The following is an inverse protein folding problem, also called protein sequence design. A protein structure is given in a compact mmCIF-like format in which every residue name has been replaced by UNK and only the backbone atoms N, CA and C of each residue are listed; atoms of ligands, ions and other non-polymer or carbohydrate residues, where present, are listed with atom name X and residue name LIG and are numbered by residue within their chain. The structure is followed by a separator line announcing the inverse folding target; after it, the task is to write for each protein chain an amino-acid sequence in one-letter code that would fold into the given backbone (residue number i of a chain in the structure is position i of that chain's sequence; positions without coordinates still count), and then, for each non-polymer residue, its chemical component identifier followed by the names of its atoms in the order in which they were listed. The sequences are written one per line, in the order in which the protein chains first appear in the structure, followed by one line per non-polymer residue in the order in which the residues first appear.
data_IF_949681196803
#
_entry.id   IF_949681196803
#
_cell.length_a   1.000
_cell.length_b   1.000
_cell.length_c   1.000
_cell.angle_alpha   90.00
_cell.angle_beta   90.00
_cell.angle_gamma   90.00
#
_symmetry.space_group_name_H-M   'P 1'
#
loop_
_entity.id
_entity.type
_entity.pdbx_description
1 polymer ?
#
# COMPACT_ATOMS: atom_id res chain seq x y z
N UNK A 1 -1.41 16.27 23.04
CA UNK A 1 -2.04 17.35 22.19
C UNK A 1 -2.20 16.99 21.27
N UNK A 2 -3.11 16.08 20.31
CA UNK A 2 -2.71 15.51 18.86
C UNK A 2 -2.98 17.03 18.14
N UNK A 3 -1.64 17.61 17.12
CA UNK A 3 -1.73 18.61 16.79
C UNK A 3 -2.97 18.49 15.10
N UNK A 4 -4.05 19.12 14.88
CA UNK A 4 -4.75 18.91 13.61
C UNK A 4 -4.09 19.35 12.53
N UNK A 5 -2.90 19.97 12.40
CA UNK A 5 -2.25 20.81 11.41
C UNK A 5 -0.48 19.58 11.40
N UNK A 6 0.34 19.39 9.81
CA UNK A 6 1.16 18.73 9.96
C UNK A 6 2.07 19.96 10.59
N UNK A 7 2.14 21.01 10.40
CA UNK A 7 2.94 22.39 11.28
C UNK A 7 2.10 23.23 12.10
N UNK A 8 2.56 23.72 13.56
CA UNK A 8 1.77 24.80 14.31
C UNK A 8 3.08 25.52 14.46
N UNK A 9 2.45 26.73 14.67
CA UNK A 9 3.61 27.72 15.90
C UNK A 9 2.60 28.93 16.18
N UNK A 10 3.26 29.53 17.23
CA UNK A 10 2.38 30.40 17.72
C UNK A 10 1.54 31.72 16.70
N UNK A 11 2.15 32.18 15.47
CA UNK A 11 2.14 32.80 14.35
C UNK A 11 1.88 32.28 12.94
N UNK A 12 2.13 30.46 12.97
CA UNK A 12 1.55 29.75 11.64
C UNK A 12 1.42 28.05 11.48
N UNK A 13 0.31 28.38 10.74
CA UNK A 13 -0.36 27.01 10.81
C UNK A 13 0.28 26.41 9.42
N UNK A 14 0.31 24.91 9.30
CA UNK A 14 0.77 24.43 8.12
C UNK A 14 0.39 22.92 7.57
N UNK A 15 -0.31 22.84 6.31
CA UNK A 15 -0.22 21.60 5.62
C UNK A 15 0.91 21.06 4.65
N UNK A 16 1.59 19.65 4.87
CA UNK A 16 2.28 19.41 3.85
C UNK A 16 1.54 18.22 2.85
N UNK A 17 1.54 18.10 1.93
CA UNK A 17 1.09 17.64 1.06
C UNK A 17 1.85 17.04 0.03
N UNK A 18 2.10 15.63 0.33
CA UNK A 18 3.28 14.86 -0.96
C UNK A 18 2.71 14.03 -1.99
N UNK A 19 3.31 14.47 -3.27
CA UNK A 19 2.91 14.10 -4.77
C UNK A 19 1.43 13.74 -4.54
N UNK A 20 0.58 15.24 -4.46
CA UNK A 20 -0.63 14.94 -4.65
C UNK A 20 -0.96 15.35 -5.82
N UNK A 21 -2.12 14.24 -6.34
CA UNK A 21 -2.71 14.10 -8.03
C UNK A 21 -3.94 15.04 -8.23
N UNK A 22 -4.70 14.84 -7.17
CA UNK A 22 -6.09 15.35 -7.48
C UNK A 22 -6.42 16.76 -6.93
N UNK A 23 -6.77 17.74 -7.81
CA UNK A 23 -7.18 18.97 -7.40
C UNK A 23 -8.02 19.21 -6.12
N UNK A 24 -8.98 17.87 -6.46
CA UNK A 24 -9.80 18.25 -5.11
C UNK A 24 -9.17 18.03 -3.58
N UNK A 25 -8.19 17.45 -3.38
CA UNK A 25 -7.58 17.54 -2.06
C UNK A 25 -6.54 19.00 -1.94
N UNK A 26 -6.20 19.56 -3.07
CA UNK A 26 -6.12 20.92 -2.95
C UNK A 26 -6.69 22.19 -1.45
N UNK A 27 -7.98 21.78 -2.79
CA UNK A 27 -9.25 22.09 -2.57
C UNK A 27 -9.64 22.31 -0.64
N UNK A 28 -9.38 21.04 -0.31
CA UNK A 28 -9.65 20.23 0.91
C UNK A 28 -8.79 21.01 1.97
N UNK A 29 -7.35 20.65 1.76
CA UNK A 29 -6.75 21.44 2.15
C UNK A 29 -6.57 22.84 2.57
N UNK A 30 -6.94 23.63 1.72
CA UNK A 30 -7.14 25.08 1.67
C UNK A 30 -8.23 25.61 3.02
N UNK A 31 -9.59 24.75 2.59
CA UNK A 31 -10.21 24.91 3.52
C UNK A 31 -10.19 24.53 5.16
N UNK A 32 -9.21 23.66 5.21
CA UNK A 32 -9.31 23.52 6.42
C UNK A 32 -8.31 24.57 7.13
N UNK A 33 -7.08 24.59 6.51
CA UNK A 33 -6.58 26.08 6.98
C UNK A 33 -7.68 26.95 7.10
N UNK A 34 -8.23 27.49 6.27
CA UNK A 34 -9.11 28.56 5.99
C UNK A 34 -10.31 28.61 7.45
N UNK A 35 -10.51 27.29 7.80
CA UNK A 35 -11.73 26.97 8.45
C UNK A 35 -10.41 27.59 10.47
N UNK A 36 -9.21 27.23 10.75
CA UNK A 36 -8.68 27.44 11.42
C UNK A 36 -8.09 28.64 11.58
N UNK A 37 -7.66 29.45 10.74
CA UNK A 37 -7.92 31.02 10.79
C UNK A 37 -8.91 31.97 10.64
N UNK A 38 -10.14 31.58 10.60
CA UNK A 38 -11.17 31.65 10.49
C UNK A 38 -11.60 32.01 12.22
N UNK A 39 -10.87 31.21 13.00
CA UNK A 39 -10.80 30.79 14.60
C UNK A 39 -9.57 31.50 15.10
N UNK A 40 -8.63 31.94 14.68
CA UNK A 40 -7.50 32.55 15.01
C UNK A 40 -7.17 33.58 14.07
N UNK A 41 -7.44 34.90 14.55
CA UNK A 41 -7.22 36.55 13.59
C UNK A 41 -5.80 36.15 13.39
N UNK A 42 -4.97 35.97 14.34
CA UNK A 42 -2.99 36.13 14.11
C UNK A 42 -2.58 35.61 13.45
N UNK A 43 -2.94 34.33 13.13
CA UNK A 43 -1.77 33.06 12.54
C UNK A 43 -1.90 33.58 10.87
N UNK A 44 -0.93 32.82 10.42
CA UNK A 44 -1.08 32.59 8.80
C UNK A 44 -1.09 31.35 8.45
N UNK A 45 -1.37 30.66 7.23
CA UNK A 45 -1.51 29.70 6.79
C UNK A 45 -0.43 29.77 5.63
N UNK A 46 -0.44 28.12 5.75
CA UNK A 46 0.65 27.70 4.36
C UNK A 46 0.08 26.05 4.14
N UNK A 47 0.18 25.75 2.79
CA UNK A 47 0.14 24.70 2.61
C UNK A 47 0.86 24.54 0.68
N UNK A 48 2.10 23.54 1.71
CA UNK A 48 3.18 22.84 1.23
C UNK A 48 2.83 21.86 0.22
N UNK A 49 3.00 21.93 -1.40
CA UNK A 49 2.81 20.83 -2.23
C UNK A 49 4.18 20.16 -1.98
N UNK A 50 4.60 18.94 -1.91
CA UNK A 50 6.08 18.59 -2.49
C UNK A 50 5.79 17.02 -3.53
N UNK A 51 6.39 17.47 -4.76
CA UNK A 51 6.78 16.67 -5.95
C UNK A 51 5.46 16.61 -6.25
N UNK A 52 4.36 17.08 -6.02
CA UNK A 52 2.93 17.23 -7.09
C UNK A 52 3.41 16.66 -8.37
N UNK A 53 1.61 15.80 -8.49
CA UNK A 53 2.06 16.15 -10.03
C UNK A 53 1.22 17.03 -11.08
N UNK A 54 0.02 17.63 -10.34
CA UNK A 54 -0.91 18.60 -10.63
C UNK A 54 -0.05 20.22 -11.29
N UNK A 55 0.06 20.14 -12.13
CA UNK A 55 0.85 21.80 -12.63
C UNK A 55 0.98 22.72 -11.85
N UNK A 56 1.47 23.59 -12.18
CA UNK A 56 1.86 24.93 -11.91
C UNK A 56 0.94 25.85 -12.16
N UNK A 57 0.49 25.69 -13.30
CA UNK A 57 -0.55 26.49 -13.89
C UNK A 57 -1.84 25.98 -13.36
N UNK A 58 -2.05 24.65 -13.01
CA UNK A 58 -3.71 24.25 -12.50
C UNK A 58 -3.36 24.26 -11.07
N UNK A 59 -2.70 24.71 -10.40
CA UNK A 59 -2.34 25.11 -9.00
C UNK A 59 -2.29 26.12 -8.73
N UNK A 60 -1.97 27.29 -9.70
CA UNK A 60 -2.60 28.56 -9.69
C UNK A 60 -3.55 29.15 -10.27
N UNK A 61 -4.63 28.23 -11.19
CA UNK A 61 -5.97 28.36 -11.34
C UNK A 61 -7.01 27.55 -10.92
N UNK A 62 -6.44 27.11 -9.63
CA UNK A 62 -7.21 26.38 -8.49
C UNK A 62 -7.06 27.92 -7.27
N UNK A 63 -6.34 28.14 -7.06
CA UNK A 63 -5.96 28.92 -6.14
C UNK A 63 -6.75 30.45 -6.25
N UNK A 64 -6.60 30.89 -7.38
CA UNK A 64 -7.17 32.15 -7.92
C UNK A 64 -8.99 32.03 -7.61
N UNK A 65 -9.53 30.63 -8.12
CA UNK A 65 -10.84 30.37 -7.82
C UNK A 65 -11.13 30.52 -6.06
N UNK A 66 -10.34 29.61 -5.71
CA UNK A 66 -10.28 29.91 -4.14
C UNK A 66 -10.61 31.05 -3.65
N UNK A 67 -9.89 31.72 -3.97
CA UNK A 67 -9.50 33.23 -3.65
C UNK A 67 -10.98 33.99 -3.28
N UNK A 68 -11.49 33.67 -4.87
CA UNK A 68 -12.61 34.26 -5.19
C UNK A 68 -14.05 33.85 -4.31
N UNK A 69 -13.85 32.85 -3.46
CA UNK A 69 -14.88 32.19 -3.01
C UNK A 69 -14.92 32.85 -0.96
N UNK A 70 -13.64 32.27 -0.86
CA UNK A 70 -13.29 32.73 0.65
C UNK A 70 -12.93 33.74 0.77
N UNK A 71 -13.28 34.07 2.46
CA UNK A 71 -12.82 35.73 3.16
C UNK A 71 -11.54 36.51 2.58
N UNK A 72 -11.47 37.46 1.99
CA UNK A 72 -10.18 38.17 1.51
C UNK A 72 -9.22 37.81 2.30
N UNK A 73 -9.60 38.43 3.66
CA UNK A 73 -8.81 38.17 4.95
C UNK A 73 -7.86 37.48 5.39
N UNK A 74 -8.90 36.21 5.07
CA UNK A 74 -8.55 34.81 5.16
C UNK A 74 -7.25 34.72 4.03
N UNK A 75 -8.16 34.91 2.70
CA UNK A 75 -7.22 34.40 1.21
C UNK A 75 -5.49 35.39 1.51
N UNK A 76 -5.99 36.61 1.94
CA UNK A 76 -4.71 36.95 2.27
C UNK A 76 -3.07 36.58 3.46
N UNK A 77 -3.93 35.76 4.25
CA UNK A 77 -3.14 35.11 5.36
C UNK A 77 -3.10 33.37 4.58
N UNK A 78 -3.56 33.30 3.81
CA UNK A 78 -3.10 31.39 2.93
C UNK A 78 -1.76 31.88 2.01
N UNK A 79 -0.83 31.49 1.97
CA UNK A 79 -0.05 30.90 1.19
C UNK A 79 0.32 29.85 0.55
N UNK A 80 0.79 28.73 -0.70
CA UNK A 80 0.64 28.10 -1.15
C UNK A 80 2.36 28.20 -1.65
N UNK A 81 3.09 26.43 -1.38
CA UNK A 81 4.04 26.29 -2.37
C UNK A 81 4.45 25.13 -2.69
N UNK A 82 5.10 25.28 -3.87
CA UNK A 82 5.28 24.11 -4.66
C UNK A 82 6.62 23.71 -4.20
N UNK A 83 7.24 22.22 -3.68
CA UNK A 83 8.67 21.67 -4.06
C UNK A 83 8.94 20.73 -5.09
N UNK A 84 9.68 21.88 -6.51
CA UNK A 84 10.19 20.67 -7.01
C UNK A 84 11.54 20.24 -7.29
N UNK A 85 11.85 19.28 -6.98
CA UNK A 85 13.44 19.20 -6.46
C UNK A 85 13.76 20.17 -5.51
N UNK A 86 14.89 20.98 -5.59
CA UNK A 86 15.75 22.06 -4.34
C UNK A 86 15.31 23.33 -4.71
N UNK A 87 14.10 23.67 -6.06
CA UNK A 87 13.07 25.02 -6.35
C UNK A 87 11.72 24.68 -5.56
N UNK A 88 11.38 25.81 -4.75
CA UNK A 88 10.12 25.81 -4.15
C UNK A 88 9.87 27.32 -4.64
N UNK A 89 8.44 27.11 -5.34
CA UNK A 89 7.71 28.05 -6.18
C UNK A 89 6.65 28.33 -4.92
N UNK A 90 6.02 29.77 -4.78
CA UNK A 90 4.68 30.40 -4.04
C UNK A 90 3.94 31.01 -4.37
N UNK A 91 2.87 31.32 -4.13
CA UNK A 91 1.39 31.98 -4.53
C UNK A 91 1.12 32.27 -3.32
N UNK A 92 0.77 33.90 -3.53
CA UNK A 92 1.08 35.25 -4.53
C UNK A 92 2.59 34.86 -4.93
N UNK A 93 3.34 35.04 -3.68
CA UNK A 93 4.87 34.83 -4.47
C UNK A 93 5.76 34.02 -3.66
N UNK A 94 6.99 33.55 -4.53
CA UNK A 94 7.63 32.95 -3.95
C UNK A 94 8.16 33.41 -2.13
N UNK A 95 8.84 32.24 -1.70
CA UNK A 95 9.07 32.59 -0.15
C UNK A 95 10.32 32.51 0.21
N UNK A 96 10.18 33.45 1.01
CA UNK A 96 11.31 34.15 1.98
C UNK A 96 12.76 33.30 2.40
N UNK A 97 13.69 33.76 2.88
CA UNK A 97 14.43 32.85 3.84
C UNK A 97 14.17 32.28 5.08
N UNK A 98 13.05 33.14 5.46
CA UNK A 98 12.80 32.61 7.36
C UNK A 98 11.13 31.38 6.58
N UNK A 99 10.83 32.04 5.94
CA UNK A 99 9.31 31.23 5.32
C UNK A 99 10.51 29.25 4.76
N UNK A 100 11.31 29.81 3.99
CA UNK A 100 11.91 28.71 3.74
C UNK A 100 12.83 27.40 5.01
N UNK A 101 13.36 28.31 6.19
CA UNK A 101 13.39 27.64 6.95
C UNK A 101 12.29 26.94 8.03
N UNK A 102 11.06 27.68 8.33
CA UNK A 102 9.96 26.88 8.11
C UNK A 102 9.38 25.45 7.97
N UNK A 103 9.34 26.20 6.22
CA UNK A 103 9.06 24.78 5.37
C UNK A 103 9.61 23.34 5.20
N UNK A 104 11.49 24.17 5.47
CA UNK A 104 12.33 22.89 5.90
C UNK A 104 12.40 22.54 7.36
N UNK A 105 12.04 22.93 8.34
CA UNK A 105 11.58 22.32 9.23
C UNK A 105 10.33 21.49 9.25
N UNK A 106 9.22 21.48 8.62
CA UNK A 106 8.04 21.03 8.67
C UNK A 106 8.36 20.15 7.42
N UNK A 107 9.49 20.27 7.04
CA UNK A 107 9.46 18.68 6.20
C UNK A 107 10.60 17.78 7.01
N UNK A 108 11.17 18.34 7.68
CA UNK A 108 12.06 17.17 8.98
C UNK A 108 11.36 16.97 9.64
N UNK A 109 10.50 17.56 10.47
CA UNK A 109 9.66 16.44 11.06
C UNK A 109 8.93 15.28 10.85
N UNK A 110 8.91 15.58 9.28
CA UNK A 110 8.55 14.30 8.59
C UNK A 110 9.85 14.14 7.97
N UNK A 111 10.77 13.18 8.93
CA UNK A 111 12.03 12.54 8.18
C UNK A 111 11.40 12.11 6.58
N UNK A 112 12.09 12.40 5.22
CA UNK A 112 12.01 12.23 4.26
C UNK A 112 11.73 10.28 3.97
N UNK A 113 9.85 9.89 4.47
CA UNK A 113 9.51 8.74 4.01
C UNK A 113 10.33 8.78 3.05
N UNK A 114 11.81 7.40 2.78
CA UNK A 114 12.34 6.69 1.77
C UNK A 114 10.58 6.36 1.33
N UNK A 115 9.95 7.22 0.76
CA UNK A 115 8.60 6.60 -0.09
C UNK A 115 8.84 5.19 -0.97
N UNK A 116 8.95 4.14 -0.61
CA UNK A 116 9.19 3.01 -2.12
C UNK A 116 8.57 3.91 -3.34
N UNK A 117 9.08 4.33 -4.46
CA UNK A 117 7.99 4.45 -5.82
C UNK A 117 7.64 2.94 -5.99
N UNK A 118 6.68 2.38 -6.23
CA UNK A 118 6.23 0.90 -6.62
C UNK A 118 5.95 1.24 -8.17
N UNK A 119 6.26 0.11 -8.71
CA UNK A 119 5.78 -0.08 -10.19
C UNK A 119 5.23 -0.05 -10.48
N UNK A 120 3.78 0.21 -11.74
CA UNK A 120 3.11 0.12 -12.02
C UNK A 120 2.14 -1.33 -11.95
N UNK A 121 0.89 -1.15 -11.53
CA UNK A 121 -0.19 -2.21 -11.04
C UNK A 121 -0.43 -3.09 -12.23
N UNK A 122 -0.32 -4.79 -11.94
CA UNK A 122 -0.79 -5.81 -13.10
C UNK A 122 -2.02 -5.56 -12.35
N UNK A 123 -2.94 -5.20 -13.34
CA UNK A 123 -4.76 -4.88 -12.32
C UNK A 123 -4.84 -6.52 -12.30
N UNK A 124 -4.31 -7.22 -13.79
CA UNK A 124 -5.29 -8.96 -14.19
C UNK A 124 -4.77 -9.62 -12.83
N UNK A 125 -3.66 -9.66 -12.22
CA UNK A 125 -3.09 -10.29 -11.31
C UNK A 125 -3.93 -10.29 -9.95
N UNK A 126 -4.33 -8.52 -9.61
CA UNK A 126 -4.78 -7.91 -8.64
C UNK A 126 -6.52 -8.81 -8.92
N UNK A 127 -7.02 -8.86 -10.05
CA UNK A 127 -8.39 -9.25 -10.03
C UNK A 127 -8.61 -10.72 -10.23
N UNK A 128 -6.68 -11.45 -10.51
CA UNK A 128 -7.10 -12.96 -10.80
C UNK A 128 -7.38 -13.33 -8.93
N UNK A 129 -5.85 -12.66 -8.06
CA UNK A 129 -5.79 -12.72 -6.53
C UNK A 129 -7.08 -12.66 -5.93
N UNK A 130 -8.03 -11.68 -6.15
CA UNK A 130 -9.47 -11.73 -5.51
C UNK A 130 -10.22 -12.88 -5.86
N UNK A 131 -10.85 -12.60 -7.48
CA UNK A 131 -11.10 -14.25 -7.64
C UNK A 131 -10.93 -15.41 -6.74
N UNK A 132 -9.61 -15.82 -6.71
CA UNK A 132 -8.96 -17.18 -5.93
C UNK A 132 -9.74 -16.86 -4.72
N UNK A 133 -9.29 -15.75 -3.77
CA UNK A 133 -9.34 -15.59 -2.36
C UNK A 133 -11.04 -15.89 -2.45
N UNK A 134 -11.91 -15.26 -3.15
CA UNK A 134 -13.03 -15.46 -3.09
C UNK A 134 -13.52 -16.50 -3.23
N UNK A 135 -12.90 -17.73 -4.58
CA UNK A 135 -13.54 -19.12 -4.50
C UNK A 135 -12.84 -20.00 -3.88
N UNK A 136 -12.08 -19.97 -3.07
CA UNK A 136 -11.19 -20.86 -2.19
C UNK A 136 -11.54 -20.40 -0.63
N UNK A 137 -12.53 -19.76 -0.51
CA UNK A 137 -12.73 -18.86 0.19
C UNK A 137 -11.52 -18.16 1.65
N UNK A 138 -12.05 -16.99 2.59
CA UNK A 138 -11.08 -16.73 3.48
C UNK A 138 -11.82 -17.88 4.67
N UNK A 139 -11.33 -18.46 5.43
CA UNK A 139 -11.29 -19.16 7.31
C UNK A 139 -12.50 -18.90 7.37
N UNK A 140 -13.11 -17.61 7.19
CA UNK A 140 -14.33 -16.82 7.91
C UNK A 140 -15.52 -16.02 7.35
N UNK A 141 -15.33 -15.96 5.77
CA UNK A 141 -16.54 -15.18 5.28
C UNK A 141 -16.83 -16.60 4.13
N UNK A 142 -18.14 -16.32 4.13
CA UNK A 142 -18.77 -16.62 3.10
C UNK A 142 -18.48 -16.29 1.75
N UNK A 143 -18.61 -17.31 0.60
CA UNK A 143 -18.43 -16.27 -0.47
C UNK A 143 -19.09 -15.13 -1.38
N UNK A 144 -18.75 -13.96 -1.70
CA UNK A 144 -19.15 -13.09 -1.90
C UNK A 144 -19.69 -12.85 -3.27
N UNK A 145 -21.02 -12.52 -3.45
CA UNK A 145 -21.27 -12.42 -5.10
C UNK A 145 -20.47 -11.40 -5.61
N UNK A 146 -19.48 -11.50 -6.67
CA UNK A 146 -18.52 -10.54 -7.39
C UNK A 146 -19.63 -9.80 -8.60
N UNK A 147 -19.69 -8.88 -8.12
CA UNK A 147 -19.97 -8.29 -9.46
C UNK A 147 -18.56 -7.25 -10.58
N UNK A 148 -18.99 -7.00 -11.33
CA UNK A 148 -17.75 -6.13 -12.19
C UNK A 148 -17.37 -4.61 -11.79
N UNK A 149 -18.62 -4.70 -11.78
CA UNK A 149 -18.56 -3.20 -10.54
C UNK A 149 -17.73 -3.58 -9.22
N UNK A 150 -18.09 -3.98 -8.25
CA UNK A 150 -17.12 -4.90 -6.72
C UNK A 150 -15.80 -5.30 -7.14
N UNK A 151 -15.39 -5.89 -8.24
CA UNK A 151 -14.17 -6.30 -8.82
C UNK A 151 -13.49 -5.07 -8.98
N UNK A 152 -14.09 -3.87 -9.39
CA UNK A 152 -13.41 -2.68 -10.08
C UNK A 152 -12.75 -1.80 -8.42
N UNK A 153 -13.99 -1.71 -7.54
CA UNK A 153 -13.85 -1.29 -6.87
C UNK A 153 -12.90 -2.04 -5.88
N UNK A 154 -13.11 -3.79 -5.70
CA UNK A 154 -11.86 -3.92 -4.96
C UNK A 154 -9.92 -3.77 -5.49
N UNK A 155 -9.98 -3.83 -6.78
CA UNK A 155 -8.94 -3.79 -7.47
C UNK A 155 -8.10 -2.48 -7.43
N UNK A 156 -9.38 -1.31 -7.31
CA UNK A 156 -8.93 0.02 -7.39
C UNK A 156 -8.94 0.15 -8.65
N UNK A 157 -9.45 -0.24 -9.64
CA UNK A 157 -9.25 0.06 -10.99
C UNK A 157 -10.56 0.21 -12.16
N UNK A 158 -10.48 0.80 -13.23
CA UNK A 158 -11.43 0.88 -14.44
C UNK A 158 -12.60 -0.13 -14.51
N UNK A 159 -13.77 0.14 -14.95
CA UNK A 159 -14.63 -0.87 -15.70
C UNK A 159 -14.01 -1.75 -16.74
N UNK A 160 -13.55 -1.05 -17.80
CA UNK A 160 -12.84 -1.36 -18.63
C UNK A 160 -11.72 -2.53 -19.04
N UNK A 161 -11.21 -2.56 -17.48
CA UNK A 161 -9.79 -3.29 -17.35
C UNK A 161 -10.09 -4.52 -16.13
N UNK A 162 -11.52 -4.69 -15.70
CA UNK A 162 -12.17 -5.03 -15.55
C UNK A 162 -12.69 -6.14 -16.31
N UNK A 163 -13.51 -5.80 -17.22
CA UNK A 163 -13.72 -6.52 -18.66
C UNK A 163 -12.41 -7.27 -19.35
N UNK A 164 -11.59 -6.61 -19.45
CA UNK A 164 -10.43 -7.01 -20.21
C UNK A 164 -9.97 -8.04 -19.05
N UNK A 165 -9.84 -8.01 -17.93
CA UNK A 165 -9.30 -9.26 -17.01
C UNK A 165 -9.94 -10.25 -17.38
N UNK A 166 -11.82 -10.17 -17.28
CA UNK A 166 -12.13 -11.29 -17.15
C UNK A 166 -12.17 -11.65 -18.57
N UNK A 167 -12.11 -11.06 -19.74
CA UNK A 167 -12.20 -11.72 -20.82
C UNK A 167 -10.92 -12.98 -21.31
N UNK A 168 -9.84 -12.70 -20.40
CA UNK A 168 -8.94 -14.13 -20.09
C UNK A 168 -9.04 -14.97 -19.69
N UNK A 169 -9.78 -14.80 -18.35
CA UNK A 169 -10.71 -15.77 -17.62
C UNK A 169 -12.10 -16.75 -18.21
N UNK A 170 -12.32 -16.09 -18.83
CA UNK A 170 -13.96 -16.07 -19.49
C UNK A 170 -14.13 -17.78 -19.31
N UNK A 171 -12.81 -18.60 -19.88
CA UNK A 171 -13.52 -20.20 -19.79
C UNK A 171 -12.98 -21.03 -18.48
N UNK A 172 -13.65 -19.98 -17.37
CA UNK A 172 -13.12 -20.69 -15.71
C UNK A 172 -14.36 -19.69 -14.94
N UNK A 173 -14.57 -18.87 -15.80
CA UNK A 173 -16.15 -18.20 -15.22
C UNK A 173 -17.43 -19.07 -15.32
N UNK A 174 -18.21 -18.42 -14.21
CA UNK A 174 -19.82 -18.62 -14.13
C UNK A 174 -20.40 -17.31 -14.09
N UNK A 175 -22.13 -17.25 -14.46
CA UNK A 175 -22.41 -15.95 -14.07
C UNK A 175 -23.82 -17.07 -13.09
N UNK A 176 -23.71 -16.33 -11.99
CA UNK A 176 -25.03 -16.94 -11.20
C UNK A 176 -26.37 -16.36 -11.49
N UNK A 177 -27.33 -16.72 -11.43
CA UNK A 177 -28.83 -16.41 -11.66
C UNK A 177 -29.03 -14.75 -10.94
N UNK A 178 -28.00 -14.48 -9.98
CA UNK A 178 -28.35 -13.25 -9.77
C UNK A 178 -27.00 -11.98 -10.25
N UNK A 179 -26.08 -12.22 -11.41
CA UNK A 179 -25.64 -11.61 -11.68
C UNK A 179 -23.90 -11.36 -11.42
N UNK A 180 -23.93 -12.66 -10.44
CA UNK A 180 -22.26 -12.71 -9.71
C UNK A 180 -21.81 -13.38 -10.69
N UNK A 181 -20.58 -13.13 -10.44
CA UNK A 181 -19.29 -13.84 -11.16
C UNK A 181 -18.55 -15.11 -10.02
N UNK A 182 -18.26 -15.95 -10.33
CA UNK A 182 -17.76 -16.90 -9.81
C UNK A 182 -16.79 -17.59 -10.39
N UNK A 183 -15.66 -17.97 -10.06
CA UNK A 183 -14.82 -19.28 -10.32
C UNK A 183 -15.69 -20.25 -10.04
N UNK A 184 -15.84 -21.28 -11.92
CA UNK A 184 -16.45 -22.69 -11.63
C UNK A 184 -15.16 -23.84 -11.50
N UNK A 185 -14.45 -23.52 -11.39
CA UNK A 185 -12.83 -24.21 -11.54
C UNK A 185 -11.26 -23.90 -11.37
N UNK A 186 -10.51 -23.94 -10.78
CA UNK A 186 -9.42 -23.10 -10.73
C UNK A 186 -8.82 -23.18 -11.91
N UNK A 187 -8.00 -21.83 -12.21
CA UNK A 187 -7.30 -21.02 -13.20
C UNK A 187 -5.92 -21.69 -13.35
N UNK A 188 -5.37 -23.05 -13.55
CA UNK A 188 -4.49 -23.44 -13.74
C UNK A 188 -3.20 -22.60 -14.27
N UNK A 189 -4.25 -22.48 -15.45
CA UNK A 189 -2.52 -21.88 -16.59
C UNK A 189 -2.08 -20.36 -16.26
N UNK A 190 -3.07 -19.74 -15.87
CA UNK A 190 -3.60 -18.03 -15.09
C UNK A 190 -2.32 -18.22 -13.96
N UNK A 191 -3.04 -19.08 -13.06
CA UNK A 191 -1.53 -19.73 -12.00
C UNK A 191 -0.77 -19.39 -12.02
N UNK A 192 -0.32 -20.23 -12.74
CA UNK A 192 1.37 -20.65 -12.99
C UNK A 192 1.74 -19.96 -13.95
N UNK A 193 1.23 -19.01 -14.68
CA UNK A 193 1.57 -17.79 -15.43
C UNK A 193 1.81 -16.63 -14.32
N UNK A 194 1.36 -16.27 -13.46
CA UNK A 194 1.37 -15.44 -12.02
C UNK A 194 2.75 -16.11 -11.25
N UNK A 195 2.67 -17.41 -10.98
CA UNK A 195 3.31 -17.46 -10.66
C UNK A 195 5.13 -17.56 -10.84
N UNK A 196 4.75 -18.31 -12.80
CA UNK A 196 6.36 -17.71 -13.07
C UNK A 196 6.68 -15.98 -13.36
N UNK A 197 5.79 -15.07 -13.15
CA UNK A 197 5.89 -13.87 -13.74
C UNK A 197 5.98 -13.36 -12.05
N UNK A 198 5.82 -13.66 -10.77
CA UNK A 198 5.93 -13.24 -9.97
C UNK A 198 6.60 -11.56 -9.63
N UNK A 199 8.07 -11.92 -9.83
CA UNK A 199 9.14 -11.16 -9.59
C UNK A 199 8.82 -9.60 -10.30
N UNK A 200 8.01 -9.88 -11.85
CA UNK A 200 7.12 -8.97 -12.39
C UNK A 200 6.47 -8.31 -12.01
N UNK A 201 5.51 -8.94 -11.69
CA UNK A 201 4.18 -8.28 -10.58
C UNK A 201 4.05 -8.20 -9.82
N UNK A 202 4.92 -8.19 -9.00
CA UNK A 202 5.29 -8.10 -7.25
C UNK A 202 6.34 -7.67 -7.08
N UNK A 203 5.92 -5.86 -6.79
CA UNK A 203 7.35 -5.48 -6.39
C UNK A 203 7.50 -6.16 -4.84
N UNK A 204 8.90 -6.55 -4.74
CA UNK A 204 9.41 -6.56 -3.72
C UNK A 204 10.72 -6.01 -3.25
N UNK A 205 11.04 -5.77 -1.99
CA UNK A 205 12.37 -5.10 -1.73
C UNK A 205 12.78 -6.27 -0.06
N UNK A 206 14.46 -6.34 -0.73
CA UNK A 206 15.10 -7.25 0.08
C UNK A 206 15.87 -6.39 0.83
N UNK A 207 16.14 -7.41 2.66
CA UNK A 207 17.10 -6.61 3.40
C UNK A 207 18.00 -7.74 3.72
N UNK A 208 19.06 -7.19 3.71
CA UNK A 208 20.51 -8.35 4.66
C UNK A 208 20.76 -7.60 5.45
N UNK A 209 20.84 -8.18 7.14
CA UNK A 209 21.60 -7.48 8.12
C UNK A 209 22.28 -7.65 8.06
N UNK A 210 23.54 -6.52 8.48
CA UNK A 210 25.19 -5.60 8.34
C UNK A 210 25.96 -5.79 9.61
N UNK A 211 24.99 -6.39 10.54
CA UNK A 211 25.32 -6.80 11.91
C UNK A 211 26.94 -7.75 11.69
N UNK A 212 26.94 -8.43 11.19
CA UNK A 212 27.46 -9.65 11.28
C UNK A 212 26.65 -10.64 12.08
N UNK A 213 25.54 -10.73 12.37
CA UNK A 213 25.00 -11.79 13.15
C UNK A 213 23.77 -11.23 13.13
N UNK A 214 23.28 -11.96 12.06
CA UNK A 214 21.43 -11.93 11.61
C UNK A 214 20.57 -12.33 12.97
N UNK A 215 19.98 -11.70 13.01
CA UNK A 215 18.45 -12.08 14.19
C UNK A 215 17.80 -13.22 13.49
N UNK A 216 17.21 -14.06 13.97
CA UNK A 216 16.45 -15.06 13.67
C UNK A 216 15.01 -14.32 13.18
N UNK A 217 14.04 -14.68 12.19
CA UNK A 217 13.12 -14.75 11.94
C UNK A 217 11.82 -14.61 12.83
N UNK A 218 12.20 -15.78 14.18
CA UNK A 218 11.06 -15.70 14.79
C UNK A 218 11.31 -14.46 15.71
N UNK A 219 12.60 -13.72 15.82
CA UNK A 219 12.48 -12.68 17.09
C UNK A 219 12.29 -11.14 16.41
N UNK A 220 12.48 -11.49 14.87
CA UNK A 220 12.07 -10.47 14.11
C UNK A 220 10.69 -10.23 14.31
N UNK A 221 9.46 -11.50 13.67
CA UNK A 221 8.43 -11.21 13.99
C UNK A 221 7.76 -10.94 15.75
N UNK A 222 8.31 -11.46 16.86
CA UNK A 222 8.31 -10.91 17.77
C UNK A 222 8.04 -9.19 17.86
N UNK A 223 9.05 -8.56 17.38
CA UNK A 223 9.45 -7.63 17.70
C UNK A 223 8.44 -6.75 16.09
N UNK A 224 7.98 -7.26 15.40
CA UNK A 224 6.75 -6.70 14.25
C UNK A 224 5.44 -7.00 15.29
N UNK A 225 5.11 -8.05 15.51
CA UNK A 225 4.40 -7.83 16.80
C UNK A 225 3.52 -6.71 17.39
N UNK A 226 4.91 -6.22 18.21
CA UNK A 226 5.28 -5.57 19.19
C UNK A 226 4.49 -3.48 18.52
N UNK A 227 4.55 -4.15 16.93
CA UNK A 227 4.68 -2.43 16.64
C UNK A 227 3.22 -2.09 16.45
N UNK A 228 2.58 -3.20 15.92
CA UNK A 228 0.63 -3.46 15.78
C UNK A 228 0.55 -2.20 14.88
N UNK A 229 1.16 -2.75 13.92
CA UNK A 229 0.99 -1.78 12.27
C UNK A 229 -0.69 -2.67 11.58
N UNK A 230 -1.49 -1.79 11.19
CA UNK A 230 -2.51 -2.76 10.75
C UNK A 230 -2.68 -2.79 9.12
N UNK A 231 -1.63 -2.16 7.75
CA UNK A 231 -1.03 -1.97 7.09
C UNK A 231 -0.35 -3.05 6.50
N UNK A 232 0.21 -3.96 7.51
CA UNK A 232 1.31 -5.07 7.55
C UNK A 232 0.65 -6.68 7.91
N UNK A 233 1.16 -7.84 6.89
CA UNK A 233 0.43 -8.85 7.21
C UNK A 233 2.08 -9.81 7.13
N UNK A 234 2.03 -11.02 8.07
CA UNK A 234 3.20 -11.78 8.21
C UNK A 234 2.94 -12.71 6.42
N UNK A 235 3.47 -12.94 5.73
CA UNK A 235 3.74 -13.76 4.74
C UNK A 235 4.70 -14.98 4.95
N UNK A 236 5.54 -16.10 3.72
CA UNK A 236 5.97 -16.67 4.09
C UNK A 236 5.82 -18.47 4.62
N UNK A 237 6.84 -18.65 5.09
CA UNK A 237 6.63 -20.30 5.98
C UNK A 237 5.28 -19.84 7.73
N UNK A 238 5.73 -18.46 8.27
CA UNK A 238 5.52 -18.63 9.81
C UNK A 238 3.93 -18.43 8.76
N UNK A 239 3.18 -17.38 8.31
CA UNK A 239 1.76 -17.30 7.75
C UNK A 239 1.38 -18.61 6.98
N UNK A 240 2.24 -19.43 5.67
CA UNK A 240 1.65 -20.52 5.47
C UNK A 240 1.62 -21.62 6.35
N UNK A 241 2.40 -22.37 7.47
CA UNK A 241 2.38 -22.94 8.66
C UNK A 241 0.49 -22.95 9.50
N UNK A 242 0.51 -21.80 9.47
CA UNK A 242 -0.80 -20.76 10.22
C UNK A 242 -2.22 -20.95 9.70
N UNK A 243 -1.99 -21.44 8.30
CA UNK A 243 -2.96 -21.60 7.49
C UNK A 243 -3.21 -23.40 6.99
N UNK A 244 -1.68 -23.39 7.03
CA UNK A 244 -2.00 -25.08 6.93
C UNK A 244 -0.74 -25.58 7.66
N UNK A 245 -1.39 -26.83 8.91
CA UNK A 245 -0.42 -27.31 9.71
C UNK A 245 0.57 -28.38 9.34
N UNK A 246 -0.27 -28.71 7.98
CA UNK A 246 0.82 -29.82 7.85
C UNK A 246 0.98 -29.99 6.94
N UNK A 247 2.15 -28.66 6.76
CA UNK A 247 2.77 -27.53 5.29
C UNK A 247 4.41 -28.75 5.72
N UNK A 248 4.84 -29.71 5.27
CA UNK A 248 6.15 -30.43 5.91
C UNK A 248 7.52 -29.37 5.18
N UNK A 249 7.59 -28.75 6.17
CA UNK A 249 8.38 -27.27 6.19
C UNK A 249 8.67 -27.09 7.34
N UNK A 250 10.37 -27.25 7.58
CA UNK A 250 11.41 -26.75 8.93
C UNK A 250 11.61 -25.72 9.21
N UNK A 251 11.60 -24.68 9.71
CA UNK A 251 11.89 -23.48 10.00
C UNK A 251 11.77 -22.47 8.78
N UNK A 252 12.10 -20.98 9.28
CA UNK A 252 12.11 -19.87 8.28
C UNK A 252 13.22 -19.40 8.14
N UNK A 253 13.85 -19.83 6.85
CA UNK A 253 15.08 -19.26 6.59
C UNK A 253 15.35 -17.37 6.47
N UNK A 254 13.87 -16.73 6.50
CA UNK A 254 13.63 -14.95 6.04
C UNK A 254 12.42 -14.74 6.70
N UNK A 255 12.28 -13.69 7.06
CA UNK A 255 10.88 -13.31 7.46
C UNK A 255 10.16 -12.44 6.14
N UNK A 256 8.87 -12.83 5.75
CA UNK A 256 8.68 -12.29 4.32
C UNK A 256 7.50 -11.34 5.44
N UNK A 257 7.12 -9.90 4.73
CA UNK A 257 6.48 -9.55 5.12
C UNK A 257 5.33 -8.37 3.82
N UNK A 258 4.16 -8.89 3.89
CA UNK A 258 3.34 -8.01 2.92
C UNK A 258 2.66 -6.95 3.36
N UNK A 259 2.95 -5.45 2.79
CA UNK A 259 2.63 -4.62 2.89
C UNK A 259 1.13 -3.89 1.89
N UNK A 260 0.39 -3.56 2.83
CA UNK A 260 -1.05 -2.77 2.14
C UNK A 260 -0.57 -1.54 1.70
N UNK A 261 0.08 -1.44 -0.15
CA UNK A 261 0.58 -0.24 -0.81
C UNK A 261 -0.83 0.03 -1.84
N UNK A 262 -2.02 0.67 -1.85
CA UNK A 262 -2.99 0.65 -2.86
C UNK A 262 -1.96 2.11 -3.46
N UNK A 263 -1.58 2.77 -3.17
CA UNK A 263 -0.78 3.75 -4.04
C UNK A 263 0.19 3.44 -4.16
N UNK A 264 0.58 4.41 -5.16
CA UNK A 264 2.59 4.31 -5.95
C UNK A 264 3.59 4.48 -4.80
N UNK A 265 3.10 4.74 -3.52
CA UNK A 265 4.28 4.76 -2.80
C UNK A 265 3.41 4.20 -1.40
N UNK A 266 5.07 3.46 -0.87
CA UNK A 266 4.58 2.82 0.43
C UNK A 266 5.94 3.12 1.60
N UNK A 267 5.25 2.98 3.09
CA UNK A 267 6.28 3.56 3.96
C UNK A 267 6.92 2.21 4.29
N UNK A 268 8.29 2.56 4.50
CA UNK A 268 8.89 1.56 5.23
C UNK A 268 9.87 1.80 5.99
N UNK A 269 9.54 2.85 6.77
CA UNK A 269 10.20 3.15 7.44
C UNK A 269 10.52 2.52 9.06
N UNK A 270 9.18 1.53 9.31
CA UNK A 270 9.26 0.53 9.99
C UNK A 270 10.45 -0.24 9.98
N UNK A 271 11.26 -0.57 8.91
CA UNK A 271 12.26 -1.66 8.92
C UNK A 271 13.34 -1.18 9.90
N UNK A 272 13.63 0.20 10.20
CA UNK A 272 14.77 0.69 10.71
C UNK A 272 14.44 0.58 12.62
N UNK A 273 13.08 0.36 12.54
CA UNK A 273 12.27 0.22 13.76
C UNK A 273 12.87 -1.33 14.35
N UNK A 274 12.49 -2.08 13.07
CA UNK A 274 12.07 -3.57 12.81
C UNK A 274 13.85 -4.59 13.57
N UNK A 275 14.82 -3.53 12.82
CA UNK A 275 15.85 -3.92 13.38
C UNK A 275 16.94 -2.73 12.11
N UNK A 276 17.74 -1.93 13.43
CA UNK A 276 18.94 -1.12 12.75
C UNK A 276 19.69 -1.43 11.71
N UNK A 277 19.96 -2.68 11.48
CA UNK A 277 20.86 -3.42 10.90
C UNK A 277 20.60 -3.81 9.14
N UNK A 278 19.21 -3.41 8.99
CA UNK A 278 18.78 -4.07 7.89
C UNK A 278 18.74 -3.33 6.82
N UNK A 279 19.77 -3.39 5.94
CA UNK A 279 19.25 -2.70 4.95
C UNK A 279 19.46 -3.04 2.97
N UNK A 280 18.89 -2.49 2.32
CA UNK A 280 18.49 -2.96 1.62
C UNK A 280 19.45 -2.87 0.45
N UNK A 281 19.21 -4.44 -0.33
CA UNK A 281 20.08 -5.02 -1.06
C UNK A 281 19.22 -5.04 -2.86
N UNK A 282 20.16 -4.29 -3.16
CA UNK A 282 19.45 -5.05 -4.85
C UNK A 282 20.38 -6.50 -5.65
N UNK A 283 21.36 -7.06 -5.16
CA UNK A 283 22.04 -8.37 -4.92
C UNK A 283 20.85 -9.66 -5.09
N UNK A 284 20.38 -9.74 -5.88
CA UNK A 284 19.47 -11.16 -5.90
C UNK A 284 20.18 -12.35 -5.19
N UNK A 285 21.32 -12.40 -5.28
CA UNK A 285 22.09 -13.87 -4.53
C UNK A 285 22.38 -13.41 -3.39
N UNK A 286 21.84 -12.05 -2.77
CA UNK A 286 22.60 -12.15 -1.43
C UNK A 286 21.29 -12.69 -1.01
N UNK A 287 21.45 -13.57 0.49
CA UNK A 287 20.18 -13.89 1.02
C UNK A 287 19.89 -13.13 1.82
N UNK A 288 18.73 -12.99 1.70
CA UNK A 288 17.50 -11.48 2.30
C UNK A 288 17.21 -12.36 3.70
N UNK A 289 17.45 -11.58 4.91
CA UNK A 289 16.55 -11.73 6.33
C UNK A 289 15.45 -11.27 6.29
N UNK A 290 15.03 -10.22 5.83
CA UNK A 290 13.75 -9.66 5.43
C UNK A 290 12.85 -8.97 3.86
N UNK A 291 12.25 -9.50 3.52
CA UNK A 291 11.52 -9.34 2.37
C UNK A 291 10.35 -8.61 2.23
N UNK A 292 10.38 -7.39 1.95
CA UNK A 292 8.33 -6.43 1.55
C UNK A 292 8.27 -7.00 0.54
N UNK A 293 6.77 -7.52 0.56
CA UNK A 293 5.88 -7.83 -0.84
C UNK A 293 4.89 -6.49 -0.49
N UNK A 294 4.42 -5.88 -1.85
CA UNK A 294 3.79 -4.92 -2.00
C UNK A 294 2.36 -5.27 -2.36
N UNK A 295 1.54 -5.22 -1.75
CA UNK A 295 0.02 -5.74 -1.79
C UNK A 295 -0.57 -4.18 -2.45
N UNK A 296 -1.25 -4.43 -3.96
CA UNK A 296 -1.46 -3.24 -4.52
C UNK A 296 -3.21 -3.53 -4.78
N UNK A 297 -4.09 -3.83 -4.41
CA UNK A 297 -5.20 -4.04 -4.19
C UNK A 297 -5.24 -2.60 -3.39
N UNK A 298 -6.97 -2.45 -3.32
CA UNK A 298 -7.84 -1.33 -2.56
C UNK A 298 -7.91 -1.59 -1.36
N UNK A 299 -8.17 -2.93 -1.12
CA UNK A 299 -8.56 -3.65 0.53
C UNK A 299 -7.13 -4.63 0.50
N UNK A 300 -6.69 -4.13 1.91
CA UNK A 300 -5.70 -5.44 2.22
C UNK A 300 -6.82 -6.72 2.69
N UNK A 301 -6.45 -8.02 1.99
CA UNK A 301 -6.77 -9.37 2.68
C UNK A 301 -5.94 -9.97 3.72
N UNK A 302 -6.04 -8.72 5.06
CA UNK A 302 -4.89 -9.84 5.92
C UNK A 302 -6.01 -10.08 6.85
N UNK A 303 -5.31 -10.88 7.52
CA UNK A 303 -6.33 -11.51 8.64
C UNK A 303 -5.10 -11.57 10.14
N UNK A 304 -6.55 -11.83 11.07
CA UNK A 304 -5.47 -12.17 12.54
C UNK A 304 -4.84 -13.17 12.84
N UNK A 305 -3.52 -13.28 13.02
CA UNK A 305 -2.79 -13.88 13.25
C UNK A 305 -2.32 -14.31 14.65
N UNK A 306 -1.59 -13.38 15.13
CA UNK A 306 -1.36 -13.19 16.97
C UNK A 306 -1.64 -12.07 17.00
N UNK A 307 -1.63 -12.26 18.72
CA UNK A 307 -1.89 -10.82 19.29
C UNK A 307 -0.89 -9.10 18.51
N UNK A 308 -1.39 -8.47 18.08
CA UNK A 308 -0.83 -7.29 17.91
C UNK A 308 -0.32 -7.56 16.23
N UNK A 309 -0.78 -8.92 15.29
CA UNK A 309 0.09 -8.96 14.04
C UNK A 309 -1.02 -10.21 13.00
N UNK A 310 -1.08 -9.35 12.03
CA UNK A 310 -1.87 -10.15 11.05
C UNK A 310 -1.10 -10.75 10.27
N UNK A 311 -1.81 -11.92 9.26
CA UNK A 311 -0.82 -12.80 8.12
C UNK A 311 -1.39 -12.07 7.19
N UNK A 312 -0.48 -12.37 6.24
CA UNK A 312 -1.28 -12.19 4.28
C UNK A 312 -1.91 -13.30 4.01
N UNK A 313 -2.66 -12.87 3.20
CA UNK A 313 -3.52 -14.20 2.27
C UNK A 313 -2.69 -15.12 1.98
N UNK A 314 -3.46 -16.11 2.04
CA UNK A 314 -3.03 -17.83 0.98
C UNK A 314 -2.30 -17.65 0.05
N UNK A 315 -3.04 -16.67 -0.77
CA UNK A 315 -1.95 -16.72 -2.45
C UNK A 315 -0.92 -15.89 -2.26
N UNK A 316 -0.62 -14.92 -1.06
CA UNK A 316 0.86 -14.51 -1.19
C UNK A 316 1.48 -15.41 -0.55
N UNK A 317 0.87 -16.19 0.55
CA UNK A 317 2.05 -17.57 1.17
C UNK A 317 2.61 -18.00 0.29
N UNK A 318 1.69 -18.52 -0.61
CA UNK A 318 1.92 -19.28 -2.06
C UNK A 318 2.95 -18.65 -2.62
N UNK A 319 2.98 -17.18 -3.23
CA UNK A 319 3.54 -16.83 -4.08
C UNK A 319 4.99 -16.93 -3.16
N UNK A 320 5.18 -16.51 -2.16
CA UNK A 320 6.45 -16.50 -1.21
C UNK A 320 7.19 -17.78 -0.95
N UNK A 321 6.13 -19.02 -0.97
CA UNK A 321 6.85 -20.35 -1.27
C UNK A 321 7.62 -20.77 -2.19
N UNK A 322 6.92 -20.27 -3.61
CA UNK A 322 7.27 -20.73 -4.61
C UNK A 322 8.61 -19.37 -4.86
N UNK A 323 8.94 -18.14 -4.44
CA UNK A 323 10.01 -17.58 -4.54
C UNK A 323 11.12 -18.37 -3.49
N UNK A 324 10.54 -18.88 -2.61
CA UNK A 324 11.73 -19.75 -1.87
C UNK A 324 12.15 -21.09 -2.09
N UNK A 325 11.72 -21.52 -3.46
CA UNK A 325 11.61 -22.82 -4.24
C UNK A 325 11.25 -23.71 -3.13
N UNK A 326 9.96 -23.35 -2.68
CA UNK A 326 9.43 -24.72 -1.81
C UNK A 326 7.79 -24.61 -2.62
N UNK A 327 7.96 -25.48 -3.84
CA UNK A 327 7.12 -25.08 -4.69
C UNK A 327 6.18 -26.39 -5.25
N UNK A 328 6.99 -27.53 -4.51
CA UNK A 328 6.57 -28.51 -4.21
C UNK A 328 5.25 -28.48 -3.47
N UNK A 329 5.73 -28.42 -2.41
CA UNK A 329 5.01 -28.19 -0.77
C UNK A 329 4.01 -27.26 -0.73
N UNK A 330 4.27 -26.33 -1.87
CA UNK A 330 2.98 -25.11 -2.21
C UNK A 330 1.98 -25.82 -3.46
N UNK A 331 2.47 -26.45 -4.38
CA UNK A 331 1.27 -27.35 -5.08
C UNK A 331 0.73 -28.23 -4.00
N UNK A 332 1.55 -28.98 -3.55
CA UNK A 332 0.31 -29.94 -2.87
C UNK A 332 -0.57 -29.70 -2.22
N UNK A 333 -0.38 -28.16 -1.45
CA UNK A 333 -0.98 -27.75 -0.70
C UNK A 333 -2.41 -27.34 -0.83
N UNK A 334 -1.78 -26.63 -2.21
CA UNK A 334 -3.10 -26.54 -3.16
C UNK A 334 -3.83 -27.39 -4.00
N UNK A 335 -3.36 -28.06 -4.51
CA UNK A 335 -4.33 -29.23 -4.73
C UNK A 335 -5.18 -30.33 -3.85
N UNK A 336 -4.39 -30.40 -2.75
CA UNK A 336 -5.58 -30.71 -1.50
C UNK A 336 -6.73 -29.64 -1.36
N UNK A 337 -6.25 -28.16 -1.49
CA UNK A 337 -7.46 -27.20 -1.28
C UNK A 337 -8.65 -27.71 -2.40
N UNK A 338 -7.85 -27.55 -3.67
CA UNK A 338 -8.76 -27.70 -4.77
C UNK A 338 -9.90 -28.96 -4.81
N UNK A 339 -8.97 -30.20 -4.60
CA UNK A 339 -9.95 -31.20 -4.10
C UNK A 339 -11.16 -31.46 -3.47
N UNK A 340 -10.21 -31.02 -1.96
CA UNK A 340 -11.71 -30.35 -1.30
C UNK A 340 -12.68 -29.52 -1.13
N UNK A 341 -12.62 -28.38 -1.96
CA UNK A 341 -13.76 -27.66 -2.92
C UNK A 341 -14.11 -27.98 -3.75
N UNK A 342 -13.68 -29.44 -4.81
CA UNK A 342 -14.31 -29.81 -5.94
C UNK A 342 -15.47 -30.42 -5.33
N UNK A 343 -15.06 -31.85 -4.20
CA UNK A 343 -15.62 -32.33 -3.49
C UNK A 343 -16.91 -32.14 -2.39
N UNK A 344 -16.71 -30.82 -2.29
CA UNK A 344 -18.02 -30.76 -1.26
C UNK A 344 -19.31 -29.84 -1.95
N UNK A 345 -18.91 -29.76 -3.40
CA UNK A 345 -19.84 -29.49 -4.58
C UNK A 345 -21.04 -30.36 -4.67
N UNK A 346 -20.84 -31.63 -4.24
CA UNK A 346 -21.68 -32.69 -4.57
C UNK A 346 -22.72 -32.98 -3.24
#
# INVERSE_FOLDING_TARGET
MNSQFDYESANLIGEVKYRLRAVPLIRSAIFQLSDALSQNGKQQGFLLLVNSSVSRKRINEEWLLIQSIINPDIANRIKIYLKEGEKVYGWPENPDKGILEHLSRAMKDESPEVGLRLPQTDYFSVILKILLLNWLGHSSQKSEIMTMKRLGELAGCSYPTVASSLDRLKNYLTHSSNEGLQLRRFPHEQWHSMILGASKIRATQRFVDRSGQPRRPSFLLERLANMQLDHIGVGGIPAALAVYPDLNITGSPRLDICIHAPGKVADIAFIKQLDPALELTKDQMEPAQVNLHFVRSEYSHFEQYLPGIKRASWVECMLDLHEMRLGEQADDWLQKWIRDKESGHE
#
